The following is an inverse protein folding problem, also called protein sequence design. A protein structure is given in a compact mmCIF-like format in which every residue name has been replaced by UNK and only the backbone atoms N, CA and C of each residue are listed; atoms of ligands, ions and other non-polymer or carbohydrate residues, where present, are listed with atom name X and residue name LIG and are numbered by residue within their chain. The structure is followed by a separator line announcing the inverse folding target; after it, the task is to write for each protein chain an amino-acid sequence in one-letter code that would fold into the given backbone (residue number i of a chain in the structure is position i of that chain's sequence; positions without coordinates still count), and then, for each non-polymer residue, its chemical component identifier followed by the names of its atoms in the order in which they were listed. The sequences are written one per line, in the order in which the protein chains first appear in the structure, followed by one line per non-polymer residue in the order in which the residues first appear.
data_IF_160729262129
#
_entry.id   IF_160729262129
#
_cell.length_a   1.000
_cell.length_b   1.000
_cell.length_c   1.000
_cell.angle_alpha   90.00
_cell.angle_beta   90.00
_cell.angle_gamma   90.00
#
_symmetry.space_group_name_H-M   'P 1'
#
loop_
_entity.id
_entity.type
_entity.pdbx_description
1 polymer ?
#
# COMPACT_ATOMS: atom_id res chain seq x y z
N UNK A 1 -13.97 1.23 -25.62
CA UNK A 1 -12.45 1.10 -25.85
C UNK A 1 -11.34 1.83 -25.54
N UNK A 2 -11.51 2.82 -25.16
CA UNK A 2 -10.61 3.53 -24.92
C UNK A 2 -9.69 3.83 -23.30
N UNK A 3 -10.07 3.37 -22.20
CA UNK A 3 -9.04 3.21 -21.16
C UNK A 3 -8.53 1.98 -20.04
N UNK A 4 -9.42 1.06 -21.39
CA UNK A 4 -8.63 -0.84 -20.72
C UNK A 4 -7.04 -0.67 -20.14
N UNK A 5 -6.56 0.09 -21.58
CA UNK A 5 -4.93 0.13 -21.31
C UNK A 5 -4.67 0.97 -20.30
N UNK A 6 -4.90 2.53 -19.61
CA UNK A 6 -4.75 2.25 -18.54
C UNK A 6 -5.37 1.92 -17.28
N UNK A 7 -6.46 1.27 -17.35
CA UNK A 7 -6.93 0.29 -16.05
C UNK A 7 -6.06 -0.76 -15.82
N UNK A 8 -5.14 -1.22 -16.67
CA UNK A 8 -4.33 -2.47 -16.53
C UNK A 8 -2.85 -1.49 -15.95
N UNK A 9 -2.54 -0.83 -16.70
CA UNK A 9 -1.39 0.16 -16.23
C UNK A 9 -1.51 0.51 -14.93
N UNK A 10 -2.29 0.91 -14.82
CA UNK A 10 -2.49 1.47 -13.26
C UNK A 10 -2.34 0.18 -12.07
N UNK A 11 -3.44 -0.88 -12.03
CA UNK A 11 -3.18 -2.12 -11.72
C UNK A 11 -1.53 -2.84 -11.64
N UNK A 12 -0.98 -2.71 -12.43
CA UNK A 12 0.16 -3.24 -12.68
C UNK A 12 1.23 -2.26 -11.93
N UNK A 13 1.43 -0.94 -11.97
CA UNK A 13 1.78 0.21 -10.78
C UNK A 13 1.27 -0.31 -9.53
N UNK A 14 0.38 -0.28 -8.96
CA UNK A 14 -0.04 -0.16 -7.86
C UNK A 14 0.49 -2.02 -7.16
N UNK A 15 0.16 -3.31 -8.11
CA UNK A 15 1.15 -3.88 -7.73
C UNK A 15 2.26 -4.32 -7.71
N UNK A 16 2.81 -3.48 -8.03
CA UNK A 16 4.30 -3.43 -8.18
C UNK A 16 4.73 -2.61 -6.66
N UNK A 17 4.24 -1.68 -6.21
CA UNK A 17 4.09 -0.53 -5.37
C UNK A 17 3.82 -1.24 -3.93
N UNK A 18 3.17 -2.02 -3.93
CA UNK A 18 2.62 -2.80 -2.51
C UNK A 18 3.65 -4.12 -2.51
N UNK A 19 4.09 -4.50 -3.63
CA UNK A 19 4.90 -5.62 -3.53
C UNK A 19 6.37 -5.27 -2.98
N UNK A 20 6.65 -4.20 -3.07
CA UNK A 20 7.72 -3.01 -3.15
C UNK A 20 8.16 -3.15 -1.97
N UNK A 21 6.97 -2.48 -1.42
CA UNK A 21 7.00 -1.71 0.15
C UNK A 21 6.78 -3.42 1.28
N UNK A 22 6.19 -4.27 0.97
CA UNK A 22 6.34 -5.59 1.76
C UNK A 22 7.77 -6.20 1.62
N UNK A 23 8.06 -6.40 0.23
CA UNK A 23 9.43 -7.16 0.23
C UNK A 23 10.29 -6.21 0.48
N UNK A 24 10.54 -5.08 0.19
CA UNK A 24 12.20 -4.29 0.57
C UNK A 24 12.63 -3.78 2.10
N UNK A 25 11.48 -3.09 2.51
CA UNK A 25 11.43 -2.41 3.99
C UNK A 25 11.03 -3.84 4.88
N UNK A 26 10.83 -4.74 4.53
CA UNK A 26 9.96 -5.55 5.50
C UNK A 26 10.61 -6.75 5.75
N UNK A 27 10.57 -7.49 4.45
CA UNK A 27 10.85 -8.83 4.19
C UNK A 27 12.34 -9.01 4.48
N UNK A 28 13.04 -7.90 3.04
CA UNK A 28 14.51 -8.31 3.19
C UNK A 28 15.31 -7.89 3.91
N UNK A 29 14.88 -6.26 4.02
CA UNK A 29 15.63 -5.25 4.87
C UNK A 29 14.96 -4.69 5.76
N UNK A 30 14.07 -5.51 7.01
CA UNK A 30 13.35 -5.23 7.85
C UNK A 30 13.75 -3.98 9.25
N UNK A 31 12.87 -2.90 8.87
CA UNK A 31 13.25 -1.22 9.06
C UNK A 31 13.36 -1.45 10.31
N UNK A 32 13.96 -0.61 10.94
CA UNK A 32 13.97 -0.59 13.01
C UNK A 32 12.36 0.26 12.98
N UNK A 33 11.95 0.94 11.78
CA UNK A 33 10.61 1.18 11.87
C UNK A 33 9.30 0.50 12.33
N UNK A 34 9.37 -0.50 11.63
CA UNK A 34 8.67 -1.33 11.62
C UNK A 34 8.26 -2.32 12.58
N UNK A 35 9.98 -2.59 13.12
CA UNK A 35 10.01 -3.31 14.67
C UNK A 35 9.17 -2.69 15.57
N UNK A 36 9.65 -1.08 15.48
CA UNK A 36 9.31 -0.29 16.60
C UNK A 36 7.73 -0.20 16.44
N UNK A 37 6.59 0.07 15.73
CA UNK A 37 5.13 -0.46 15.18
C UNK A 37 4.52 -1.37 16.19
N UNK A 38 5.16 -2.62 15.72
CA UNK A 38 4.85 -3.63 16.66
C UNK A 38 5.67 -4.09 18.00
N UNK A 39 6.43 -2.84 18.39
CA UNK A 39 6.89 -3.23 19.56
C UNK A 39 6.16 -2.05 20.86
N UNK A 40 5.19 -0.96 20.22
CA UNK A 40 4.06 -0.26 20.42
C UNK A 40 3.00 -1.28 21.36
N UNK A 41 2.71 -1.87 20.29
CA UNK A 41 1.45 -3.29 21.20
C UNK A 41 1.65 -4.04 22.03
N UNK A 42 3.15 -4.09 22.73
CA UNK A 42 3.93 -5.03 23.72
C UNK A 42 4.54 -6.21 23.03
N UNK A 43 5.05 -6.50 21.88
CA UNK A 43 5.48 -7.15 21.25
C UNK A 43 6.95 -7.72 21.98
N UNK A 44 7.76 -8.50 22.17
CA UNK A 44 9.26 -8.31 22.40
C UNK A 44 9.90 -8.37 20.64
N UNK A 45 10.95 -8.17 20.75
CA UNK A 45 11.55 -7.83 19.52
C UNK A 45 11.85 -9.07 18.55
N UNK A 46 12.03 -10.05 18.65
CA UNK A 46 11.41 -11.12 17.99
C UNK A 46 10.61 -11.16 17.27
N UNK A 47 9.07 -11.37 18.41
CA UNK A 47 7.98 -11.38 17.82
C UNK A 47 7.60 -10.20 16.55
N UNK A 48 8.05 -8.69 17.62
CA UNK A 48 7.88 -7.46 16.14
C UNK A 48 8.68 -7.97 14.73
N UNK A 49 9.85 -8.47 14.95
CA UNK A 49 10.51 -8.55 13.76
C UNK A 49 9.69 -10.11 12.78
N UNK A 50 8.80 -10.93 13.63
CA UNK A 50 7.84 -11.70 12.62
C UNK A 50 7.07 -11.29 12.39
N UNK A 51 6.08 -10.31 13.37
CA UNK A 51 5.36 -9.33 12.79
C UNK A 51 5.56 -8.46 11.81
N UNK A 52 6.51 -7.70 11.91
CA UNK A 52 6.82 -7.46 11.08
C UNK A 52 7.08 -7.85 9.35
N UNK A 53 7.86 -8.63 9.06
CA UNK A 53 7.71 -9.98 8.15
C UNK A 53 6.53 -10.10 7.69
N UNK A 54 5.45 -10.68 8.82
CA UNK A 54 4.28 -11.02 8.50
C UNK A 54 2.98 -10.01 7.47
N UNK A 55 3.67 -9.02 7.95
CA UNK A 55 2.78 -7.45 7.42
C UNK A 55 3.56 -7.31 5.91
N UNK A 56 4.94 -7.75 5.94
CA UNK A 56 5.68 -7.43 4.72
C UNK A 56 4.55 -8.54 3.68
N UNK A 57 4.71 -9.82 4.33
CA UNK A 57 3.58 -10.56 3.40
C UNK A 57 2.12 -10.65 2.97
N UNK A 58 1.97 -10.54 3.87
CA UNK A 58 0.28 -9.75 3.53
C UNK A 58 0.34 -8.19 2.33
N UNK A 59 1.25 -7.45 2.24
CA UNK A 59 1.45 -6.97 1.03
C UNK A 59 1.74 -6.88 -0.13
N UNK A 60 2.42 -8.08 0.67
CA UNK A 60 2.71 -9.03 -1.32
C UNK A 60 1.94 -9.44 -2.01
N UNK A 61 0.85 -10.36 -1.21
CA UNK A 61 -0.43 -10.90 -1.37
C UNK A 61 -1.49 -9.92 -1.77
N UNK A 62 -1.61 -8.84 -1.35
CA UNK A 62 -2.51 -7.57 -1.16
C UNK A 62 -2.04 -6.78 -3.18
N UNK A 63 -0.77 -6.83 -3.25
CA UNK A 63 0.05 -6.42 -4.01
C UNK A 63 -0.49 -7.79 -5.71
N UNK A 64 -0.26 -8.59 -5.35
CA UNK A 64 -0.93 -9.75 -6.21
C UNK A 64 -2.31 -9.74 -6.75
N UNK A 65 -2.88 -9.49 -5.94
CA UNK A 65 -5.16 -9.13 -6.15
C UNK A 65 -4.89 -8.17 -7.18
N UNK A 66 -3.89 -7.14 -7.08
CA UNK A 66 -4.57 -6.08 -8.48
C UNK A 66 -3.65 -6.75 -9.87
N UNK A 67 -3.48 -7.52 -9.91
CA UNK A 67 -3.00 -8.45 -11.18
C UNK A 67 -3.86 -9.70 -11.85
N UNK A 68 -4.08 -10.04 -10.67
CA UNK A 68 -4.94 -11.48 -10.47
C UNK A 68 -6.42 -11.42 -10.90
N UNK A 69 -7.01 -10.25 -9.82
CA UNK A 69 -8.55 -9.99 -9.30
C UNK A 69 -8.87 -8.82 -9.69
N UNK A 70 -8.01 -7.74 -10.36
CA UNK A 70 -8.54 -6.65 -9.84
C UNK A 70 -10.38 -6.21 -10.33
N UNK A 71 -10.64 -5.40 -8.84
CA UNK A 71 -11.93 -5.25 -8.72
C UNK A 71 -11.62 -3.81 -7.82
N UNK A 72 -13.04 -2.97 -8.34
CA UNK A 72 -12.82 -1.73 -7.54
C UNK A 72 -13.28 -1.96 -6.34
N UNK A 73 -13.25 -2.68 -5.27
CA UNK A 73 -13.21 -3.31 -4.34
C UNK A 73 -11.91 -3.37 -3.72
N UNK A 74 -10.79 -4.32 -4.29
CA UNK A 74 -9.32 -3.51 -4.22
C UNK A 74 -8.65 -2.35 -4.46
N UNK A 75 -8.99 -1.74 -4.87
CA UNK A 75 -8.65 -0.17 -4.55
C UNK A 75 -9.44 0.92 -3.54
N UNK A 76 -10.72 0.52 -3.51
CA UNK A 76 -10.91 0.62 -2.21
C UNK A 76 -10.34 0.29 -0.53
N UNK A 77 -10.44 -0.55 -0.58
CA UNK A 77 -9.14 -1.20 0.13
C UNK A 77 -7.83 -0.66 0.26
N UNK A 78 -7.64 -0.79 -0.82
CA UNK A 78 -6.21 -0.04 -0.89
C UNK A 78 -6.17 1.45 -0.30
N UNK A 79 -6.63 2.43 -1.09
CA UNK A 79 -7.32 3.41 -0.38
C UNK A 79 -7.22 3.68 1.09
N UNK A 80 -8.18 3.22 1.86
CA UNK A 80 -7.90 2.38 3.32
C UNK A 80 -7.17 1.96 3.90
N UNK A 81 -6.24 1.23 3.26
CA UNK A 81 -4.96 0.82 3.95
C UNK A 81 -3.88 1.65 4.00
N UNK A 82 -3.96 2.59 2.53
CA UNK A 82 -3.13 3.65 2.46
C UNK A 82 -2.66 4.80 3.65
N UNK A 83 -3.98 5.21 3.70
CA UNK A 83 -4.70 6.33 4.76
C UNK A 83 -4.00 5.57 6.28
N UNK A 84 -4.53 4.22 6.37
CA UNK A 84 -4.55 3.72 7.44
C UNK A 84 -2.67 3.92 8.13
N UNK A 85 -2.33 3.15 7.27
CA UNK A 85 -0.76 3.43 7.13
C UNK A 85 -0.13 4.18 7.72
N UNK A 86 -0.65 5.74 6.69
CA UNK A 86 -0.02 6.88 6.71
C UNK A 86 -0.35 7.73 8.22
N UNK A 87 -1.96 7.23 8.81
CA UNK A 87 -1.86 7.89 9.63
C UNK A 87 -1.31 7.23 11.44
N UNK A 88 -0.75 5.41 11.01
CA UNK A 88 -0.38 4.77 12.02
C UNK A 88 0.79 5.65 12.01
N UNK A 89 1.89 5.61 11.02
CA UNK A 89 3.09 5.95 11.29
C UNK A 89 3.24 8.09 11.54
N UNK A 90 2.10 8.75 11.54
CA UNK A 90 1.81 9.73 11.71
C UNK A 90 1.92 10.22 12.97
N UNK A 91 0.83 9.35 13.65
CA UNK A 91 0.87 8.81 15.29
C UNK A 91 1.81 8.47 15.92
N UNK A 92 2.63 7.41 15.63
CA UNK A 92 4.07 6.53 16.31
C UNK A 92 5.06 7.35 15.87
N UNK A 93 5.83 7.88 14.69
CA UNK A 93 6.66 8.27 13.96
C UNK A 93 6.55 9.53 13.37
N UNK A 94 6.30 10.97 14.15
CA UNK A 94 5.88 11.62 13.05
C UNK A 94 6.85 12.31 12.59
N UNK A 95 8.03 12.46 12.88
CA UNK A 95 9.32 13.04 12.35
C UNK A 95 9.81 12.26 10.49
N UNK A 96 9.13 10.63 10.54
CA UNK A 96 9.06 10.54 8.96
C UNK A 96 8.16 11.53 8.26
N UNK A 97 7.69 12.31 8.91
CA UNK A 97 6.54 12.81 7.34
C UNK A 97 7.02 14.34 7.00
N UNK A 98 8.45 14.76 7.66
CA UNK A 98 8.87 16.00 7.50
C UNK A 98 9.95 15.26 6.49
N UNK A 99 10.37 14.08 6.88
CA UNK A 99 11.68 13.37 5.57
C UNK A 99 11.73 13.74 4.19
N UNK A 100 13.08 13.81 3.64
CA UNK A 100 13.13 14.20 1.85
C UNK A 100 12.47 13.46 1.41
N UNK A 101 12.57 11.70 2.17
CA UNK A 101 11.70 10.71 1.38
C UNK A 101 10.55 10.22 2.24
N UNK A 102 9.45 11.14 2.48
CA UNK A 102 7.96 10.73 3.55
C UNK A 102 7.02 9.86 2.98
N UNK A 103 6.62 9.14 4.06
CA UNK A 103 5.61 8.64 3.13
C UNK A 103 4.40 8.89 2.72
N UNK A 104 4.24 10.04 2.97
CA UNK A 104 2.83 11.33 2.33
C UNK A 104 2.86 11.10 0.90
N UNK A 105 4.03 11.33 0.09
CA UNK A 105 3.97 11.47 -1.35
C UNK A 105 3.61 9.94 -1.50
N UNK A 106 4.34 9.07 -1.13
CA UNK A 106 4.09 7.52 -1.59
C UNK A 106 2.31 7.31 -1.62
N UNK A 107 2.23 7.40 -0.02
CA UNK A 107 0.90 7.28 0.00
C UNK A 107 -0.27 8.05 -1.02
N UNK A 108 -0.13 8.96 -1.07
CA UNK A 108 -0.63 10.11 -1.11
C UNK A 108 -1.01 9.55 -3.01
N UNK A 109 0.37 9.28 -3.82
CA UNK A 109 0.59 8.92 -5.15
C UNK A 109 -0.15 7.85 -5.43
N UNK A 110 -0.40 6.85 -4.50
CA UNK A 110 -1.09 5.53 -4.60
C UNK A 110 -2.50 5.70 -4.73
N UNK A 111 -2.86 6.08 -3.63
CA UNK A 111 -4.36 6.84 -3.52
C UNK A 111 -4.52 7.33 -4.93
N UNK A 112 -4.21 8.53 -5.34
CA UNK A 112 -4.47 8.76 -6.56
C UNK A 112 -4.69 7.87 -7.74
N UNK A 113 -3.74 6.89 -7.77
CA UNK A 113 -3.82 5.98 -8.99
C UNK A 113 -5.04 5.51 -8.92
N UNK A 114 -5.24 4.48 -7.32
CA UNK A 114 -6.43 4.00 -6.85
C UNK A 114 -7.97 4.58 -7.34
N UNK A 115 -7.98 5.81 -7.11
CA UNK A 115 -9.05 7.17 -7.72
C UNK A 115 -8.96 7.17 -9.00
N UNK A 116 -8.52 7.34 -10.05
CA UNK A 116 -8.42 7.25 -11.30
C UNK A 116 -8.99 6.09 -12.13
N UNK A 117 -8.71 5.25 -11.50
CA UNK A 117 -8.84 3.65 -11.84
C UNK A 117 -10.21 3.60 -11.42
N UNK A 118 -11.15 4.13 -10.24
CA UNK A 118 -11.95 4.25 -10.07
C UNK A 118 -13.53 5.23 -11.06
N UNK A 119 -12.78 6.16 -11.49
CA UNK A 119 -13.29 7.00 -12.07
C UNK A 119 -13.28 6.51 -13.54
N UNK A 120 -12.50 6.38 -13.97
CA UNK A 120 -12.05 5.63 -15.55
C UNK A 120 -13.26 4.56 -15.65
N UNK A 121 -13.18 3.07 -14.53
CA UNK A 121 -14.43 2.23 -14.51
C UNK A 121 -15.69 2.80 -14.48
N UNK A 122 -16.34 4.21 -13.78
CA UNK A 122 -17.45 4.55 -13.51
C UNK A 122 -17.92 4.94 -15.10
N UNK A 123 -16.78 5.59 -15.64
CA UNK A 123 -17.14 6.48 -17.36
C UNK A 123 -17.03 5.22 -17.66
N UNK A 124 -16.74 3.94 -18.19
CA UNK A 124 -16.95 2.63 -19.11
C UNK A 124 -18.34 2.63 -18.42
N UNK A 125 -18.45 2.10 -17.34
CA UNK A 125 -20.18 1.82 -17.06
C UNK A 125 -21.09 2.49 -17.56
N UNK A 126 -21.13 3.86 -17.40
CA UNK A 126 -22.02 5.07 -17.51
C UNK A 126 -22.30 4.96 -19.38
N UNK A 127 -21.50 4.80 -20.18
CA UNK A 127 -21.78 4.87 -21.39
C UNK A 127 -21.91 3.42 -22.11
N UNK A 128 -22.38 2.46 -21.12
CA UNK A 128 -23.22 0.58 -21.48
C UNK A 128 -24.53 0.81 -20.91
#
# INVERSE_FOLDING_TARGET
MGNAKALKFINFVLAFLWIYQGVVPKIIFINSDEIFVWQTIGLSFDYAKLAGRGSGIAEVIFGLLFLFSPHKYIHYLSILGLLGLLLLIGFLIPSTLISPYNPIVMNISMISLSIIYLLLLKEQTAHL
#
